data_IF_382260514518
#
_entry.id   IF_382260514518
#
_cell.length_a   1.000
_cell.length_b   1.000
_cell.length_c   1.000
_cell.angle_alpha   90.00
_cell.angle_beta   90.00
_cell.angle_gamma   90.00
#
_symmetry.space_group_name_H-M   'P 1'
#
loop_
_entity.id
_entity.type
_entity.pdbx_description
1 polymer ?
#
# COMPACT_ATOMS: atom_id res chain seq x y z
N UNK A 1 1.91 -30.54 -53.68
CA UNK A 1 2.30 -29.17 -53.85
C UNK A 1 0.63 -28.43 -54.29
N UNK A 2 0.41 -27.35 -53.10
CA UNK A 2 0.75 -26.36 -52.38
C UNK A 2 0.10 -26.03 -51.26
N UNK A 3 0.69 -25.94 -49.91
CA UNK A 3 -0.11 -25.38 -48.94
C UNK A 3 -0.42 -23.97 -49.33
N UNK A 4 -1.34 -23.73 -48.70
CA UNK A 4 -1.93 -22.02 -48.88
C UNK A 4 -2.57 -22.33 -47.40
N UNK A 5 -1.24 -21.49 -46.68
CA UNK A 5 -1.32 -21.13 -45.07
C UNK A 5 -2.52 -19.49 -44.97
N UNK A 6 -3.86 -20.16 -43.94
CA UNK A 6 -4.69 -19.27 -44.35
C UNK A 6 -4.42 -18.74 -42.60
N UNK A 7 -3.51 -16.95 -42.90
CA UNK A 7 -3.35 -16.52 -41.76
C UNK A 7 -4.37 -15.31 -41.30
N UNK A 8 -4.58 -16.36 -40.08
CA UNK A 8 -5.92 -15.50 -39.20
C UNK A 8 -4.81 -14.45 -38.89
N UNK A 9 -5.40 -13.11 -39.07
CA UNK A 9 -5.06 -12.06 -38.43
C UNK A 9 -5.94 -11.51 -37.19
N UNK A 10 -5.72 -11.91 -36.31
CA UNK A 10 -6.00 -11.63 -34.86
C UNK A 10 -6.11 -10.30 -34.47
N UNK A 11 -6.44 -9.66 -35.41
CA UNK A 11 -6.46 -7.82 -34.73
C UNK A 11 -6.84 -7.79 -33.65
N UNK A 12 -6.75 -7.93 -32.35
CA UNK A 12 -6.64 -7.62 -30.65
C UNK A 12 -7.34 -5.79 -30.92
N UNK A 13 -8.33 -5.64 -30.89
CA UNK A 13 -8.41 -4.41 -30.43
C UNK A 13 -8.42 -4.16 -29.08
N UNK A 14 -7.52 -3.72 -28.43
CA UNK A 14 -7.63 -3.32 -26.98
C UNK A 14 -7.92 -1.70 -27.42
N UNK A 15 -9.25 -1.84 -26.65
CA UNK A 15 -9.55 -0.72 -26.06
C UNK A 15 -9.04 -0.21 -25.09
N UNK A 16 -8.33 0.63 -25.22
CA UNK A 16 -7.64 1.68 -24.69
C UNK A 16 -8.39 2.88 -24.58
N UNK A 17 -9.50 2.29 -23.55
CA UNK A 17 -10.32 3.71 -23.30
C UNK A 17 -9.18 4.78 -22.27
N UNK A 18 -9.20 5.60 -23.03
CA UNK A 18 -8.28 6.89 -22.68
C UNK A 18 -8.97 7.90 -22.23
N UNK A 19 -9.73 7.58 -21.06
CA UNK A 19 -9.96 8.67 -20.15
C UNK A 19 -9.07 9.69 -19.33
N UNK A 20 -9.15 11.00 -20.30
CA UNK A 20 -8.67 12.02 -19.71
C UNK A 20 -9.84 12.67 -18.58
N UNK A 21 -8.85 12.39 -17.57
CA UNK A 21 -9.00 13.30 -16.45
C UNK A 21 -7.58 13.30 -15.85
N UNK A 22 -7.36 14.57 -15.54
CA UNK A 22 -6.42 14.99 -15.45
C UNK A 22 -6.03 15.57 -13.44
N UNK A 23 -5.29 14.15 -13.48
CA UNK A 23 -4.85 13.70 -11.75
C UNK A 23 -3.96 12.54 -12.28
N UNK A 24 -2.79 12.62 -11.16
CA UNK A 24 -2.13 11.46 -11.81
C UNK A 24 -2.48 10.39 -11.24
N UNK A 25 -1.89 8.71 -11.90
CA UNK A 25 -2.42 7.93 -11.42
C UNK A 25 -2.03 6.97 -10.37
N UNK A 26 -2.52 6.37 -9.86
CA UNK A 26 -2.01 5.43 -8.54
C UNK A 26 -1.06 4.14 -9.21
N UNK A 27 -0.37 4.23 -8.67
CA UNK A 27 1.13 3.36 -8.95
C UNK A 27 1.41 2.67 -8.02
N UNK A 28 2.00 1.56 -8.36
CA UNK A 28 2.51 0.21 -7.69
C UNK A 28 3.82 0.97 -7.21
N UNK A 29 4.18 0.76 -5.99
CA UNK A 29 5.68 1.54 -5.68
C UNK A 29 6.75 0.04 -5.12
N UNK A 30 8.16 -0.11 -5.09
CA UNK A 30 8.42 -1.18 -4.10
C UNK A 30 8.99 -0.56 -2.81
N UNK A 31 8.92 -1.04 -1.93
CA UNK A 31 9.56 -1.07 -0.69
C UNK A 31 10.63 -0.03 -0.62
N UNK A 32 11.55 -0.56 -0.95
CA UNK A 32 12.95 0.20 -1.26
C UNK A 32 12.98 1.93 -1.94
N UNK A 33 11.88 1.86 -2.87
CA UNK A 33 11.79 2.98 -3.42
C UNK A 33 11.11 3.95 -2.62
N UNK A 34 10.18 3.92 -2.19
CA UNK A 34 9.33 4.61 -0.96
C UNK A 34 10.68 5.17 0.30
N UNK A 35 11.96 4.13 0.82
CA UNK A 35 12.97 4.73 1.83
C UNK A 35 14.07 5.18 0.74
N UNK A 36 13.84 5.79 -0.50
CA UNK A 36 15.27 6.05 -1.32
C UNK A 36 14.45 7.66 -1.78
N UNK A 37 13.05 7.77 -1.34
CA UNK A 37 12.50 8.92 -1.91
C UNK A 37 12.99 10.03 -1.60
N UNK A 38 13.50 10.29 -0.05
CA UNK A 38 14.12 11.35 0.29
C UNK A 38 14.83 10.72 1.61
N UNK A 39 15.78 11.49 2.17
CA UNK A 39 16.69 11.53 3.19
C UNK A 39 15.88 11.02 4.92
N UNK A 40 15.19 12.03 4.93
CA UNK A 40 13.60 11.71 5.63
C UNK A 40 12.93 10.47 5.73
N UNK A 41 12.71 9.90 5.32
CA UNK A 41 12.03 8.61 4.57
C UNK A 41 12.92 7.57 5.19
N UNK A 42 14.07 7.84 4.78
CA UNK A 42 15.34 6.57 5.78
C UNK A 42 15.19 7.11 7.45
N UNK A 43 15.25 8.60 7.31
CA UNK A 43 15.75 8.34 8.93
C UNK A 43 14.94 8.04 9.71
N UNK A 44 13.06 8.51 9.25
CA UNK A 44 11.88 8.16 9.88
C UNK A 44 12.18 6.56 10.12
N UNK A 45 12.21 5.73 9.11
CA UNK A 45 12.70 4.38 8.92
C UNK A 45 13.71 3.73 10.08
N UNK A 46 14.65 4.18 10.10
CA UNK A 46 16.22 4.38 10.84
C UNK A 46 15.84 4.24 12.30
N UNK A 47 15.16 5.54 12.68
CA UNK A 47 14.62 6.12 14.36
C UNK A 47 14.01 5.55 14.96
N UNK A 48 13.16 4.25 14.38
CA UNK A 48 11.90 3.83 14.71
C UNK A 48 12.26 2.60 15.76
N UNK A 49 12.15 2.35 16.65
CA UNK A 49 12.27 1.21 17.44
C UNK A 49 10.94 0.66 18.03
N UNK A 50 10.28 -0.11 16.96
CA UNK A 50 9.09 -0.86 17.97
C UNK A 50 9.07 -1.35 18.99
N UNK A 51 8.33 -1.33 19.92
CA UNK A 51 8.23 -2.10 21.47
C UNK A 51 8.55 -3.84 21.06
N UNK A 52 9.64 -4.52 21.50
CA UNK A 52 9.56 -5.99 21.07
C UNK A 52 8.63 -6.86 21.54
N UNK A 53 7.80 -6.12 23.03
CA UNK A 53 7.36 -7.56 23.24
C UNK A 53 6.31 -7.09 22.79
N UNK A 54 5.35 -5.82 22.02
CA UNK A 54 4.58 -6.28 21.07
C UNK A 54 4.61 -6.78 19.84
N UNK A 55 5.78 -6.92 19.17
CA UNK A 55 6.57 -7.59 17.98
C UNK A 55 6.37 -8.88 17.99
N UNK A 56 6.79 -9.12 19.39
CA UNK A 56 6.74 -10.80 19.51
C UNK A 56 5.30 -11.31 19.83
N UNK A 57 4.35 -10.75 20.10
CA UNK A 57 2.47 -10.93 20.03
C UNK A 57 2.36 -10.55 18.79
N UNK A 58 2.56 -9.43 18.06
CA UNK A 58 2.44 -9.82 16.74
C UNK A 58 2.33 -11.17 15.72
N UNK A 59 3.87 -11.28 15.60
CA UNK A 59 4.59 -12.14 14.95
C UNK A 59 3.91 -13.25 15.43
N UNK A 60 3.35 -13.63 16.82
CA UNK A 60 2.78 -15.07 16.81
C UNK A 60 1.50 -15.28 16.22
N UNK A 61 0.97 -13.62 16.22
CA UNK A 61 -0.47 -13.43 15.76
C UNK A 61 -0.60 -13.39 14.53
N UNK A 62 0.45 -13.33 13.61
CA UNK A 62 0.38 -13.67 12.16
C UNK A 62 -0.20 -14.93 11.54
N UNK A 63 -1.93 -14.79 11.15
CA UNK A 63 -2.32 -16.13 10.59
C UNK A 63 -2.49 -15.93 9.30
N UNK A 64 -2.54 -17.24 8.62
CA UNK A 64 -2.67 -17.59 7.61
C UNK A 64 -3.49 -16.40 6.73
N UNK A 65 -3.32 -16.36 5.61
CA UNK A 65 -4.01 -15.93 4.18
C UNK A 65 -4.05 -14.07 5.28
N UNK A 66 -3.64 -13.69 5.73
CA UNK A 66 -2.78 -12.08 5.63
C UNK A 66 -2.78 -11.72 4.31
N UNK A 67 -3.01 -10.31 3.84
CA UNK A 67 -2.56 -9.59 2.99
C UNK A 67 -2.86 -8.18 3.49
N UNK A 68 -1.97 -6.67 3.18
CA UNK A 68 -1.91 -5.82 3.65
C UNK A 68 -1.52 -4.71 2.37
N UNK A 69 -2.66 -4.11 2.19
CA UNK A 69 -2.37 -3.30 1.07
C UNK A 69 -1.88 -1.61 1.74
N UNK A 70 -1.28 -0.81 1.25
CA UNK A 70 -0.72 0.25 1.63
C UNK A 70 -1.01 1.38 0.56
N UNK A 71 -1.83 2.72 0.98
CA UNK A 71 -1.91 3.63 -0.26
C UNK A 71 -1.33 5.09 0.52
N UNK A 72 -0.11 5.37 -0.16
CA UNK A 72 0.66 6.39 0.36
C UNK A 72 0.71 7.98 -0.86
N UNK A 73 1.01 9.13 -0.26
CA UNK A 73 1.44 10.02 -0.49
C UNK A 73 2.91 10.43 -0.60
N UNK A 74 4.14 9.76 -2.03
CA UNK A 74 5.06 10.88 -0.92
C UNK A 74 5.13 11.85 -0.66
N UNK A 75 4.59 12.76 -1.12
CA UNK A 75 4.33 14.50 -0.81
C UNK A 75 3.69 14.64 0.22
N UNK A 76 3.20 13.61 1.01
CA UNK A 76 2.39 13.86 2.57
C UNK A 76 3.09 13.68 4.04
N UNK A 77 2.98 14.49 5.08
CA UNK A 77 3.77 14.29 5.72
C UNK A 77 3.32 13.27 6.89
N UNK A 78 2.25 12.99 6.68
CA UNK A 78 1.71 11.63 7.42
C UNK A 78 2.06 10.39 6.63
N UNK A 79 2.05 10.39 5.40
CA UNK A 79 2.95 9.04 4.89
C UNK A 79 4.31 8.97 5.28
N UNK A 80 4.99 9.95 5.58
CA UNK A 80 6.44 10.07 6.02
C UNK A 80 6.48 9.66 7.51
N UNK A 81 5.59 10.26 8.12
CA UNK A 81 5.55 9.89 9.70
C UNK A 81 5.34 8.56 9.83
N UNK A 82 3.93 7.82 8.94
CA UNK A 82 4.19 6.61 9.35
C UNK A 82 4.15 5.17 8.65
N UNK A 83 4.34 5.78 7.29
CA UNK A 83 4.74 5.05 6.02
C UNK A 83 5.88 3.95 6.63
N UNK A 84 7.39 4.56 6.99
CA UNK A 84 9.03 4.02 7.26
C UNK A 84 8.46 3.37 8.31
N UNK A 85 7.66 4.03 9.47
CA UNK A 85 7.46 2.83 10.72
C UNK A 85 6.97 1.85 10.86
N UNK A 86 6.25 1.76 9.36
CA UNK A 86 5.45 0.49 9.05
C UNK A 86 6.32 -0.54 9.18
N UNK A 87 7.14 0.13 7.29
CA UNK A 87 7.88 -0.73 6.76
C UNK A 87 8.80 -1.71 8.17
N UNK A 88 9.44 -0.60 8.78
CA UNK A 88 10.16 -1.41 9.84
C UNK A 88 9.82 -2.32 10.82
N UNK A 89 8.61 -2.22 10.94
CA UNK A 89 7.69 -3.39 12.08
C UNK A 89 7.88 -4.65 11.26
N UNK A 90 7.41 -4.07 10.05
CA UNK A 90 7.29 -5.75 8.58
C UNK A 90 8.58 -6.64 8.72
N UNK A 91 9.58 -5.89 9.05
CA UNK A 91 10.60 -6.28 8.46
C UNK A 91 11.69 -6.22 9.91
N UNK A 92 11.34 -6.10 10.58
CA UNK A 92 11.41 -6.46 12.13
C UNK A 92 11.17 -8.30 12.21
N UNK A 93 9.85 -8.53 11.88
CA UNK A 93 9.30 -9.62 11.97
C UNK A 93 9.47 -10.20 10.89
N UNK A 94 10.52 -10.14 10.05
CA UNK A 94 10.58 -10.98 9.03
C UNK A 94 9.86 -11.73 8.12
N UNK A 95 8.54 -11.11 7.86
CA UNK A 95 7.39 -11.41 7.53
C UNK A 95 6.94 -12.00 5.77
N UNK A 96 6.45 -13.71 6.05
CA UNK A 96 5.92 -13.74 4.79
C UNK A 96 4.57 -12.86 4.44
N UNK A 97 4.02 -12.06 4.96
CA UNK A 97 2.38 -11.67 4.52
C UNK A 97 3.03 -10.55 3.51
N UNK A 98 2.06 -10.97 2.71
CA UNK A 98 2.05 -10.01 1.38
C UNK A 98 1.48 -8.48 1.17
N UNK A 99 2.60 -7.80 0.89
CA UNK A 99 2.36 -6.20 1.37
C UNK A 99 2.52 -5.69 -0.10
N UNK A 100 1.80 -5.22 -0.46
CA UNK A 100 1.61 -3.95 -1.61
C UNK A 100 1.49 -2.69 -1.14
N UNK A 101 2.03 -1.72 -1.65
CA UNK A 101 2.17 -0.39 -1.73
C UNK A 101 2.24 0.29 -3.11
N UNK A 102 1.51 1.41 -2.68
CA UNK A 102 0.28 2.21 -4.01
C UNK A 102 0.78 3.53 -3.63
N UNK A 103 1.29 4.70 -4.15
CA UNK A 103 1.94 5.64 -4.61
C UNK A 103 -0.08 6.42 -5.34
N UNK A 104 -0.40 7.35 -4.64
CA UNK A 104 -1.43 8.51 -5.13
C UNK A 104 -0.79 9.90 -5.39
N UNK A 105 -0.82 10.39 -6.52
CA UNK A 105 -0.80 11.63 -6.51
C UNK A 105 -1.22 12.88 -5.52
N UNK A 106 -0.63 13.89 -5.47
CA UNK A 106 -1.46 15.44 -4.70
C UNK A 106 -2.77 15.47 -5.23
N UNK A 107 -3.28 15.89 -4.52
CA UNK A 107 -4.76 16.22 -4.88
C UNK A 107 -4.67 17.99 -5.35
N UNK A 108 -5.08 18.15 -6.43
CA UNK A 108 -5.07 19.66 -6.59
C UNK A 108 -6.05 20.89 -5.78
N UNK A 109 -6.80 20.13 -5.27
CA UNK A 109 -7.71 20.79 -3.90
C UNK A 109 -8.39 19.58 -3.13
N UNK A 110 -9.33 20.22 -2.08
CA UNK A 110 -9.60 19.11 -1.26
C UNK A 110 -10.82 18.73 -1.59
N UNK A 111 -11.33 19.28 -2.50
CA UNK A 111 -12.92 18.82 -2.97
C UNK A 111 -12.74 17.54 -4.19
N UNK A 112 -11.46 17.17 -4.81
CA UNK A 112 -10.62 16.12 -5.69
C UNK A 112 -10.49 14.88 -4.93
N UNK A 113 -11.89 13.85 -4.76
CA UNK A 113 -11.21 12.32 -4.31
C UNK A 113 -10.61 11.80 -5.05
N UNK A 114 -9.38 11.24 -4.36
CA UNK A 114 -8.70 10.27 -4.78
C UNK A 114 -9.74 9.23 -5.49
N UNK A 115 -8.89 8.93 -6.99
CA UNK A 115 -9.66 7.77 -7.93
C UNK A 115 -9.59 6.67 -7.00
N UNK A 116 -9.49 6.24 -5.63
CA UNK A 116 -9.88 4.80 -5.10
C UNK A 116 -11.50 5.38 -4.68
N UNK A 117 -12.17 5.50 -5.56
CA UNK A 117 -13.45 4.97 -4.22
C UNK A 117 -14.39 3.67 -4.42
N UNK A 118 -13.84 3.04 -5.30
CA UNK A 118 -14.36 1.65 -4.82
C UNK A 118 -13.40 1.13 -3.39
N UNK A 119 -12.45 1.65 -3.35
CA UNK A 119 -11.43 0.81 -2.07
C UNK A 119 -11.81 2.15 -0.70
N UNK A 120 -12.40 3.08 -0.98
CA UNK A 120 -13.00 3.79 -0.16
C UNK A 120 -11.73 4.53 0.97
N UNK A 121 -10.66 4.65 -0.37
CA UNK A 121 -9.00 5.45 0.39
C UNK A 121 -9.56 7.09 0.17
N UNK A 122 -10.18 7.86 1.48
CA UNK A 122 -10.32 9.18 1.56
C UNK A 122 -8.69 9.96 1.93
N UNK A 123 -7.89 9.39 2.67
CA UNK A 123 -6.74 9.78 3.83
C UNK A 123 -5.08 8.74 3.04
N UNK A 124 -4.13 9.76 3.27
CA UNK A 124 -3.46 9.28 3.37
C UNK A 124 -2.23 9.39 4.51
N UNK A 125 -1.48 8.21 4.61
CA UNK A 125 -1.60 7.13 4.49
C UNK A 125 -2.57 6.12 4.65
N UNK A 126 -3.01 5.15 4.01
CA UNK A 126 -4.38 4.20 4.67
C UNK A 126 -3.56 2.67 4.21
N UNK A 127 -3.41 2.32 6.01
CA UNK A 127 -3.20 0.82 5.62
C UNK A 127 -4.07 -0.37 5.66
N UNK A 128 -4.61 -1.03 4.98
CA UNK A 128 -5.65 -1.91 4.78
C UNK A 128 -5.29 -3.27 5.12
N UNK A 129 -5.90 -4.02 5.72
CA UNK A 129 -5.67 -4.95 6.27
C UNK A 129 -7.14 -6.40 5.39
N UNK A 130 -6.54 -7.47 5.06
CA UNK A 130 -7.80 -8.29 4.28
C UNK A 130 -7.22 -9.59 5.01
N UNK A 131 -8.17 -10.36 5.13
CA UNK A 131 -8.12 -11.89 5.61
C UNK A 131 -9.17 -12.76 4.78
N UNK A 132 -8.30 -13.79 3.97
CA UNK A 132 -9.41 -14.29 3.08
C UNK A 132 -9.80 -13.68 1.61
N UNK A 133 -9.35 -12.55 1.27
CA UNK A 133 -9.75 -11.72 0.58
C UNK A 133 -10.73 -10.37 0.92
N UNK A 134 -11.46 -10.87 1.99
CA UNK A 134 -11.85 -9.73 2.90
C UNK A 134 -11.45 -8.53 3.75
N UNK A 135 -11.48 -7.23 3.75
CA UNK A 135 -11.22 -6.77 4.57
C UNK A 135 -11.45 -6.71 5.85
N UNK A 136 -10.55 -6.85 6.95
CA UNK A 136 -11.05 -6.93 8.31
C UNK A 136 -10.65 -5.41 8.95
N UNK A 137 -10.05 -4.51 8.17
CA UNK A 137 -9.84 -3.61 9.03
C UNK A 137 -8.42 -2.20 8.16
N UNK A 138 -8.50 -0.90 9.02
CA UNK A 138 -7.58 -0.30 8.22
C UNK A 138 -7.31 0.85 9.36
N UNK A 139 -5.84 0.68 8.83
CA UNK A 139 -5.61 2.68 9.56
C UNK A 139 -5.42 3.87 8.86
N UNK A 140 -6.09 4.74 8.98
CA UNK A 140 -6.29 5.91 8.35
C UNK A 140 -5.60 7.39 8.92
N UNK A 141 -4.36 7.50 8.35
CA UNK A 141 -3.27 8.47 8.38
C UNK A 141 -2.63 8.22 9.84
N UNK A 142 -2.86 7.98 11.11
CA UNK A 142 -2.25 8.12 11.96
C UNK A 142 -3.15 7.02 12.90
N UNK A 143 -2.12 6.14 13.49
CA UNK A 143 -2.86 4.85 15.05
C UNK A 143 -3.26 5.71 15.53
N UNK A 144 -4.25 4.83 16.42
CA UNK A 144 -5.12 4.95 17.50
C UNK A 144 -4.36 5.13 18.71
N UNK A 145 -3.62 4.03 18.86
CA UNK A 145 -2.88 3.78 20.22
C UNK A 145 -0.98 4.25 19.34
N UNK A 146 -0.74 2.55 18.77
CA UNK A 146 0.41 3.05 17.81
C UNK A 146 0.38 2.35 17.06
N UNK A 147 1.15 2.33 15.73
CA UNK A 147 1.08 1.18 14.55
C UNK A 147 0.73 -0.40 14.93
N UNK A 148 2.02 -0.62 16.04
CA UNK A 148 2.02 -2.19 16.24
C UNK A 148 0.71 -2.34 17.31
N UNK A 149 0.14 -1.38 17.94
CA UNK A 149 -1.09 -1.95 18.85
C UNK A 149 -2.19 -1.92 17.55
N UNK A 150 -2.23 -1.30 17.15
CA UNK A 150 -3.47 -1.05 15.88
C UNK A 150 -3.55 -2.08 15.12
N UNK A 151 -2.34 -2.39 14.77
CA UNK A 151 -2.42 -3.73 13.65
C UNK A 151 -2.16 -5.29 14.54
N UNK A 152 -2.08 -5.78 16.12
CA UNK A 152 -2.95 -6.48 16.56
C UNK A 152 -4.20 -6.26 17.00
N UNK A 153 -4.90 -4.88 17.00
CA UNK A 153 -6.55 -5.02 17.11
C UNK A 153 -7.13 -5.78 16.08
N UNK A 154 -6.42 -4.82 14.87
CA UNK A 154 -6.83 -5.31 13.59
C UNK A 154 -6.96 -7.19 13.53
N UNK A 155 -5.73 -7.55 13.52
CA UNK A 155 -5.55 -8.99 13.12
C UNK A 155 -6.32 -9.86 14.12
N UNK A 156 -6.28 -9.73 15.48
CA UNK A 156 -7.11 -10.36 16.62
C UNK A 156 -8.07 -10.84 16.44
#
# INVERSE_FOLDING_TARGET
MKHKYFVIVVVMVFFFSLLLSGGGKMEKIDRDKILQTGKEWQYMYDKYEPDETFLETLEATLGKNLKIDVYLGLWCSDSLNNVPKFIKILDRLETKVPINYYTVPRKPSKDVKYFIEDLKVERVPTFIFYRDEKEIGRIIENPKKTLVEDFLEIIF
#
